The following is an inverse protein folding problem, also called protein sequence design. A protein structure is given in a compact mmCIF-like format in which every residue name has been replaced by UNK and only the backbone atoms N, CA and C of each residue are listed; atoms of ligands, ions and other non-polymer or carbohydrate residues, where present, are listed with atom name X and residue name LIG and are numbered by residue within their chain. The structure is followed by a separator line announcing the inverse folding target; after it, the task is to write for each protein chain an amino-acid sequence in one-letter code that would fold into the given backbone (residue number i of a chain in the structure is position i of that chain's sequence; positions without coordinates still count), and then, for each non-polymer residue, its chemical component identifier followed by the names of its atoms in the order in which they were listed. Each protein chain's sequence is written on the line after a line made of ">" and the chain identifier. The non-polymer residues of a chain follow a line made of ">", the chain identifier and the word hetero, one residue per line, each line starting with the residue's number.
data_IF_912839158899
#
_entry.id   IF_912839158899
#
_cell.length_a   1.000
_cell.length_b   1.000
_cell.length_c   1.000
_cell.angle_alpha   90.00
_cell.angle_beta   90.00
_cell.angle_gamma   90.00
#
_symmetry.space_group_name_H-M   'P 1'
#
loop_
_entity.id
_entity.type
_entity.pdbx_description
1 polymer ?
#
# COMPACT_ATOMS: atom_id res chain seq x y z
N UNK A 1 8.82 35.25 -48.35
CA UNK A 1 9.91 34.34 -48.13
C UNK A 1 9.74 33.57 -48.08
N UNK A 2 10.66 32.64 -49.11
CA UNK A 2 10.60 31.08 -49.51
C UNK A 2 10.70 30.54 -48.28
N UNK A 3 9.85 29.95 -47.55
CA UNK A 3 9.92 28.56 -46.55
C UNK A 3 11.06 27.77 -47.02
N UNK A 4 11.67 27.72 -46.10
CA UNK A 4 12.99 26.58 -46.16
C UNK A 4 12.61 25.37 -45.39
N UNK A 5 12.15 23.95 -46.31
CA UNK A 5 11.80 22.66 -46.01
C UNK A 5 13.10 22.37 -45.53
N UNK A 6 12.87 22.52 -43.41
CA UNK A 6 13.83 21.38 -43.16
C UNK A 6 13.90 19.60 -42.99
N UNK A 7 12.32 19.77 -43.47
CA UNK A 7 12.01 18.11 -43.31
C UNK A 7 10.95 17.92 -43.96
N UNK A 8 10.57 16.37 -44.71
CA UNK A 8 9.53 15.94 -44.79
C UNK A 8 8.97 14.25 -44.65
N UNK A 9 7.76 14.38 -43.85
CA UNK A 9 7.54 13.17 -43.37
C UNK A 9 6.36 12.41 -44.26
N UNK A 10 6.35 11.02 -44.38
CA UNK A 10 5.36 10.34 -45.39
C UNK A 10 4.85 9.24 -44.45
N UNK A 11 4.01 8.98 -44.47
CA UNK A 11 2.69 8.06 -44.15
C UNK A 11 2.22 6.97 -44.45
N UNK A 12 1.75 5.81 -44.40
CA UNK A 12 1.23 4.93 -45.46
C UNK A 12 -0.39 5.07 -44.87
N UNK A 13 -0.78 3.75 -45.50
CA UNK A 13 -2.84 3.64 -45.43
C UNK A 13 -3.07 3.72 -44.13
N UNK A 14 -2.52 3.37 -43.01
CA UNK A 14 -2.80 2.98 -41.28
C UNK A 14 -2.43 4.26 -40.64
N UNK A 15 -1.97 5.46 -41.15
CA UNK A 15 -1.47 6.76 -40.36
C UNK A 15 -0.42 6.53 -39.78
N UNK A 16 0.50 5.27 -40.24
CA UNK A 16 2.17 5.39 -40.02
C UNK A 16 2.78 5.81 -40.27
N UNK A 17 4.02 6.62 -39.63
CA UNK A 17 5.21 7.91 -39.91
C UNK A 17 6.09 6.54 -40.52
N UNK A 18 5.89 6.49 -42.10
CA UNK A 18 7.16 5.30 -42.50
C UNK A 18 8.35 6.03 -43.51
N UNK A 19 8.23 7.22 -43.55
CA UNK A 19 9.18 8.08 -43.90
C UNK A 19 9.60 9.17 -43.61
N UNK A 20 10.95 9.92 -42.97
CA UNK A 20 11.54 11.01 -42.72
C UNK A 20 12.19 11.67 -43.46
N UNK A 21 12.71 12.40 -43.96
CA UNK A 21 13.76 12.91 -44.53
C UNK A 21 13.93 14.42 -44.41
N UNK A 22 15.53 14.87 -43.99
CA UNK A 22 15.88 15.51 -43.73
C UNK A 22 16.32 16.32 -45.13
N UNK A 23 16.20 17.26 -45.16
CA UNK A 23 16.94 18.60 -46.22
C UNK A 23 18.89 17.49 -46.75
N UNK A 24 19.51 17.33 -45.58
CA UNK A 24 20.49 17.10 -45.27
C UNK A 24 20.84 15.45 -45.71
N UNK A 25 20.41 14.98 -45.13
CA UNK A 25 20.37 13.36 -45.24
C UNK A 25 19.67 12.46 -45.85
N UNK A 26 20.37 11.27 -45.92
CA UNK A 26 19.31 10.47 -47.15
C UNK A 26 18.12 10.41 -46.23
N UNK A 27 17.10 9.97 -46.90
CA UNK A 27 15.77 9.42 -46.68
C UNK A 27 15.41 8.25 -45.46
N UNK A 28 15.03 8.32 -44.40
CA UNK A 28 14.92 7.29 -43.25
C UNK A 28 13.50 6.81 -43.49
N UNK A 29 13.35 5.37 -43.89
CA UNK A 29 12.58 4.58 -43.56
C UNK A 29 12.32 3.72 -42.36
N UNK A 30 11.00 3.38 -42.33
CA UNK A 30 10.78 3.07 -41.08
C UNK A 30 9.84 1.68 -41.32
N UNK A 31 10.19 0.75 -40.49
CA UNK A 31 9.39 -0.70 -40.65
C UNK A 31 8.64 -1.37 -39.45
N UNK A 32 7.57 -1.48 -39.09
CA UNK A 32 6.56 -1.90 -38.02
C UNK A 32 6.51 -3.35 -37.83
N UNK A 33 6.95 -3.48 -36.71
CA UNK A 33 6.81 -5.05 -35.97
C UNK A 33 5.26 -4.57 -35.32
N UNK A 34 3.78 -4.95 -35.42
CA UNK A 34 2.65 -4.51 -34.93
C UNK A 34 2.69 -3.03 -35.38
N UNK A 35 2.57 -2.62 -33.69
CA UNK A 35 2.74 -1.05 -33.46
C UNK A 35 3.94 -0.69 -32.92
N UNK A 36 5.05 -1.43 -33.05
CA UNK A 36 6.53 -0.71 -32.81
C UNK A 36 7.62 -0.72 -33.49
N UNK A 37 7.87 -0.17 -33.88
CA UNK A 37 9.28 0.36 -34.59
C UNK A 37 10.28 -0.35 -34.75
N UNK A 38 10.82 -1.58 -35.65
CA UNK A 38 11.41 -2.56 -35.31
C UNK A 38 12.77 -2.91 -36.30
N UNK A 39 12.58 -1.70 -37.30
CA UNK A 39 14.16 -1.34 -38.42
C UNK A 39 13.73 -0.35 -38.67
N UNK A 40 15.14 0.49 -39.16
CA UNK A 40 15.16 2.18 -39.91
C UNK A 40 16.15 1.84 -40.93
N UNK A 41 16.19 2.40 -42.09
CA UNK A 41 17.17 2.07 -43.22
C UNK A 41 17.60 3.65 -43.59
N UNK A 42 18.40 3.80 -43.63
CA UNK A 42 18.72 5.58 -44.20
C UNK A 42 19.89 4.80 -44.77
N UNK A 43 19.83 4.96 -46.38
CA UNK A 43 20.61 4.52 -47.09
C UNK A 43 21.38 3.82 -47.66
N UNK A 44 22.59 3.04 -46.82
CA UNK A 44 23.06 2.01 -46.89
C UNK A 44 23.43 1.15 -45.35
N UNK A 45 23.14 2.30 -44.58
CA UNK A 45 23.17 2.20 -42.80
C UNK A 45 21.88 1.61 -42.69
N UNK A 46 21.63 0.53 -41.70
CA UNK A 46 20.29 -0.16 -41.10
C UNK A 46 20.26 -0.60 -39.90
N UNK A 47 19.36 0.16 -39.02
CA UNK A 47 19.39 0.24 -37.94
C UNK A 47 18.04 -0.98 -37.10
N UNK A 48 17.93 -2.21 -36.27
CA UNK A 48 17.38 -2.77 -35.99
C UNK A 48 17.37 -2.86 -34.53
N UNK A 49 16.28 -2.99 -33.97
CA UNK A 49 15.50 -2.71 -32.58
C UNK A 49 15.47 -3.98 -32.34
N UNK A 50 16.22 -4.59 -31.19
CA UNK A 50 16.16 -5.37 -30.34
C UNK A 50 14.80 -5.36 -28.86
N UNK A 51 13.91 -5.82 -28.58
CA UNK A 51 13.04 -5.92 -27.99
C UNK A 51 12.49 -6.93 -27.85
N UNK A 52 11.73 -7.38 -26.24
CA UNK A 52 11.15 -9.02 -25.17
C UNK A 52 10.18 -8.19 -24.96
N UNK A 53 9.01 -8.30 -25.30
CA UNK A 53 7.80 -8.03 -24.63
C UNK A 53 7.45 -6.43 -25.21
N UNK A 54 7.67 -5.64 -23.44
CA UNK A 54 7.91 -4.17 -23.73
C UNK A 54 9.43 -3.55 -23.30
N UNK A 55 10.02 -4.47 -23.22
CA UNK A 55 11.77 -4.65 -22.95
C UNK A 55 12.08 -4.28 -23.85
N UNK A 56 12.84 -2.71 -24.19
CA UNK A 56 13.91 -2.67 -25.52
C UNK A 56 15.11 -3.27 -24.97
N UNK A 57 15.75 -3.43 -25.72
CA UNK A 57 16.90 -4.58 -25.21
C UNK A 57 18.34 -4.15 -25.76
N UNK A 58 18.26 -3.62 -27.34
CA UNK A 58 19.20 -3.54 -27.33
C UNK A 58 18.90 -2.50 -28.63
N UNK A 59 19.78 -2.01 -29.43
CA UNK A 59 19.89 -1.60 -30.69
C UNK A 59 20.92 -2.14 -32.07
N UNK A 60 20.78 -2.52 -33.25
CA UNK A 60 21.90 -3.21 -33.80
C UNK A 60 22.05 -2.18 -35.18
N UNK A 61 23.40 -1.61 -35.73
CA UNK A 61 23.57 -1.01 -36.87
C UNK A 61 24.36 -1.33 -37.47
N UNK A 62 24.41 -1.86 -39.00
CA UNK A 62 24.78 -2.20 -39.86
C UNK A 62 25.60 -1.53 -40.73
N UNK A 63 26.31 -1.44 -41.27
CA UNK A 63 26.68 -0.75 -42.34
C UNK A 63 28.03 -1.87 -43.46
N UNK A 64 27.26 -2.01 -44.38
CA UNK A 64 27.86 -3.41 -44.94
C UNK A 64 28.21 -4.40 -44.44
N UNK A 65 29.44 -4.44 -44.39
CA UNK A 65 30.35 -5.85 -43.52
C UNK A 65 30.39 -4.82 -41.82
N UNK A 66 30.33 -3.66 -41.62
CA UNK A 66 30.22 -3.57 -40.37
C UNK A 66 29.49 -3.47 -39.49
N UNK A 67 29.23 -3.77 -38.05
CA UNK A 67 28.58 -4.24 -37.32
C UNK A 67 28.29 -4.09 -35.76
N UNK A 68 27.61 -3.37 -35.37
CA UNK A 68 27.62 -2.49 -34.09
C UNK A 68 26.15 -2.70 -33.25
N UNK A 69 26.89 -2.83 -32.04
CA UNK A 69 25.76 -3.34 -31.00
C UNK A 69 25.30 -2.28 -29.88
N UNK A 70 24.63 -1.81 -29.93
CA UNK A 70 24.29 -1.52 -28.12
C UNK A 70 23.15 -1.32 -27.53
N UNK A 71 23.46 -1.93 -26.10
CA UNK A 71 22.55 -2.25 -25.06
C UNK A 71 22.07 -1.04 -24.86
N UNK A 72 20.62 -1.37 -24.10
CA UNK A 72 19.86 -0.02 -23.89
C UNK A 72 19.51 -0.59 -22.61
N UNK A 73 19.38 0.37 -21.78
CA UNK A 73 19.17 0.18 -20.20
C UNK A 73 17.72 0.94 -19.93
N UNK A 74 16.66 0.44 -19.57
CA UNK A 74 15.56 1.26 -19.83
C UNK A 74 14.75 1.48 -18.07
N UNK A 75 13.92 2.37 -18.21
CA UNK A 75 12.75 2.72 -16.98
C UNK A 75 11.55 1.84 -17.73
N UNK A 76 10.89 1.93 -16.47
CA UNK A 76 9.33 1.03 -16.65
C UNK A 76 8.42 1.35 -17.68
N UNK A 77 8.96 2.50 -18.28
CA UNK A 77 7.88 3.28 -19.37
C UNK A 77 8.51 3.25 -20.24
N UNK A 78 9.62 2.62 -20.65
CA UNK A 78 10.50 2.27 -21.97
C UNK A 78 11.77 3.54 -22.38
N UNK A 79 11.81 4.82 -21.34
CA UNK A 79 12.41 5.31 -21.59
C UNK A 79 14.15 5.18 -21.40
N UNK A 80 14.80 5.44 -22.25
CA UNK A 80 16.41 4.48 -22.45
C UNK A 80 17.26 5.27 -21.54
N UNK A 81 17.44 5.24 -20.51
CA UNK A 81 18.60 5.82 -19.28
C UNK A 81 19.80 5.58 -19.40
N UNK A 82 20.45 4.51 -20.18
CA UNK A 82 21.85 4.65 -20.31
C UNK A 82 21.74 3.68 -21.59
N UNK A 83 22.89 3.96 -22.44
CA UNK A 83 23.33 3.64 -23.59
C UNK A 83 24.79 3.02 -23.79
N UNK A 84 25.01 1.64 -23.70
CA UNK A 84 26.45 1.26 -24.05
C UNK A 84 26.37 0.78 -25.17
N UNK A 85 27.75 0.82 -26.05
CA UNK A 85 28.53 0.45 -26.86
C UNK A 85 30.39 -0.08 -26.45
N UNK A 86 30.35 -0.91 -26.98
CA UNK A 86 31.68 -1.34 -27.06
C UNK A 86 32.77 -0.52 -26.38
N UNK A 87 32.68 0.83 -26.93
CA UNK A 87 33.94 1.99 -26.25
C UNK A 87 32.94 2.92 -25.44
N UNK A 88 32.35 3.20 -25.67
CA UNK A 88 31.24 4.17 -25.38
C UNK A 88 29.85 3.82 -24.49
N UNK A 89 29.67 4.93 -23.94
CA UNK A 89 28.14 4.71 -22.86
C UNK A 89 27.70 6.26 -22.69
N UNK A 90 26.59 6.56 -22.96
CA UNK A 90 25.57 7.72 -22.52
C UNK A 90 24.60 7.09 -21.69
N UNK A 91 24.71 8.30 -20.53
CA UNK A 91 23.41 8.19 -19.26
C UNK A 91 22.20 9.27 -19.86
N UNK A 92 21.58 9.15 -19.61
CA UNK A 92 20.28 10.24 -20.36
C UNK A 92 19.37 10.34 -19.23
N UNK A 93 19.20 12.11 -18.75
CA UNK A 93 17.96 12.26 -17.39
C UNK A 93 17.27 12.76 -18.49
N UNK A 94 15.58 12.62 -17.97
CA UNK A 94 14.48 13.53 -18.61
C UNK A 94 13.73 14.00 -17.26
N UNK A 95 12.84 15.06 -17.63
CA UNK A 95 11.88 15.62 -17.20
C UNK A 95 10.93 14.47 -17.16
N UNK A 96 9.93 14.97 -16.15
CA UNK A 96 8.39 13.74 -16.06
C UNK A 96 7.79 13.64 -17.40
N UNK A 97 8.19 14.96 -18.43
CA UNK A 97 7.34 14.97 -19.24
C UNK A 97 8.47 14.44 -20.68
N UNK A 98 9.14 14.27 -20.36
CA UNK A 98 10.16 13.15 -21.42
C UNK A 98 11.61 14.39 -21.99
N UNK A 99 11.35 15.67 -21.51
CA UNK A 99 12.76 16.69 -21.87
C UNK A 99 13.89 16.45 -21.25
N UNK A 100 14.69 16.68 -22.46
CA UNK A 100 16.20 15.98 -22.39
C UNK A 100 17.44 17.21 -23.63
N UNK A 101 18.24 17.25 -23.13
CA UNK A 101 19.66 17.65 -24.06
C UNK A 101 19.41 16.58 -25.14
N UNK A 102 18.94 17.08 -26.54
CA UNK A 102 19.21 15.55 -27.28
C UNK A 102 20.83 15.67 -28.01
N UNK A 103 21.10 14.16 -27.60
CA UNK A 103 22.47 13.76 -28.12
C UNK A 103 22.48 13.80 -29.66
N UNK A 104 23.29 13.86 -30.45
CA UNK A 104 23.82 13.17 -31.47
C UNK A 104 24.29 12.01 -31.67
N UNK A 105 24.13 10.39 -32.54
CA UNK A 105 24.02 9.40 -32.93
C UNK A 105 23.17 8.36 -32.70
N UNK A 106 24.32 6.78 -32.77
CA UNK A 106 23.85 5.85 -32.33
C UNK A 106 23.07 5.73 -30.56
N UNK A 107 23.76 6.07 -29.69
CA UNK A 107 23.42 6.12 -28.00
C UNK A 107 22.22 7.10 -28.02
N UNK A 108 21.80 7.89 -28.77
CA UNK A 108 20.95 8.63 -28.44
C UNK A 108 19.55 8.76 -29.13
N UNK A 109 19.42 7.59 -30.16
CA UNK A 109 18.29 7.05 -31.02
C UNK A 109 17.22 7.37 -30.27
N UNK A 110 17.22 6.37 -29.27
CA UNK A 110 15.94 6.31 -29.00
C UNK A 110 15.88 7.00 -27.31
N UNK A 111 14.79 7.86 -27.37
CA UNK A 111 14.61 8.32 -25.98
C UNK A 111 13.73 7.54 -24.84
N UNK A 112 12.33 9.31 -24.68
CA UNK A 112 11.61 8.92 -23.92
C UNK A 112 10.36 8.47 -24.53
N UNK A 113 9.92 6.97 -23.55
CA UNK A 113 8.97 5.92 -24.06
C UNK A 113 9.55 4.71 -25.17
N UNK A 114 10.91 4.83 -24.97
CA UNK A 114 11.63 4.01 -26.17
C UNK A 114 10.92 4.80 -27.85
N UNK A 115 10.78 6.03 -27.57
CA UNK A 115 10.59 7.04 -28.96
C UNK A 115 11.84 7.53 -29.17
N UNK A 116 12.16 7.73 -30.67
CA UNK A 116 13.07 9.28 -31.14
C UNK A 116 12.61 9.91 -31.40
N UNK A 117 13.10 10.92 -30.81
CA UNK A 117 12.99 12.16 -30.78
C UNK A 117 13.11 12.85 -32.33
N UNK A 118 12.46 13.81 -32.71
CA UNK A 118 12.06 13.89 -33.74
C UNK A 118 13.76 14.74 -33.91
N UNK A 119 14.41 14.87 -35.23
CA UNK A 119 15.68 15.47 -35.17
C UNK A 119 15.83 17.47 -35.32
N UNK A 120 14.39 17.59 -35.51
CA UNK A 120 14.69 19.33 -36.21
C UNK A 120 14.14 19.71 -34.58
N UNK A 121 12.63 19.08 -34.19
CA UNK A 121 12.06 19.56 -33.27
C UNK A 121 12.21 19.63 -31.71
N UNK A 122 13.07 18.33 -31.50
CA UNK A 122 13.00 17.30 -30.32
C UNK A 122 11.46 17.24 -30.04
N UNK A 123 10.27 17.38 -30.93
CA UNK A 123 9.33 16.62 -30.12
C UNK A 123 9.07 14.76 -30.23
N UNK A 124 8.41 14.43 -29.95
CA UNK A 124 8.25 12.73 -29.94
C UNK A 124 7.49 12.45 -30.52
N UNK A 125 6.97 11.83 -32.09
CA UNK A 125 5.75 11.45 -32.51
C UNK A 125 5.07 10.59 -32.63
N UNK A 126 4.74 10.70 -31.24
CA UNK A 126 3.54 9.60 -31.05
C UNK A 126 2.53 8.69 -31.75
N UNK A 127 1.68 7.54 -31.25
CA UNK A 127 1.19 6.85 -31.98
C UNK A 127 1.42 6.44 -34.03
N UNK A 128 2.73 6.12 -33.51
CA UNK A 128 3.49 6.07 -34.48
C UNK A 128 3.89 7.24 -35.52
N UNK A 129 3.29 8.33 -35.16
CA UNK A 129 3.02 9.41 -36.26
C UNK A 129 2.12 10.44 -36.02
N UNK A 130 0.82 9.91 -35.62
CA UNK A 130 -0.17 10.65 -35.40
C UNK A 130 -0.37 12.06 -34.55
N UNK A 131 0.44 12.18 -33.46
CA UNK A 131 0.48 13.44 -32.66
C UNK A 131 1.88 13.59 -32.31
N UNK A 132 2.21 15.33 -32.68
CA UNK A 132 3.84 15.35 -31.97
C UNK A 132 3.37 15.84 -30.75
N UNK A 133 4.09 15.14 -29.61
CA UNK A 133 4.00 15.71 -28.47
C UNK A 133 5.42 16.82 -27.92
N UNK A 134 5.17 17.91 -27.57
CA UNK A 134 6.17 18.93 -27.48
C UNK A 134 6.73 18.16 -25.89
N UNK A 135 7.90 18.08 -25.83
CA UNK A 135 7.98 17.33 -23.95
C UNK A 135 8.27 18.58 -23.25
N UNK A 136 9.11 20.22 -24.03
CA UNK A 136 9.14 21.23 -23.32
C UNK A 136 7.97 21.90 -23.01
N UNK A 137 7.11 22.02 -23.99
CA UNK A 137 5.08 22.51 -23.92
C UNK A 137 4.49 21.87 -22.63
N UNK A 138 4.66 19.95 -22.50
CA UNK A 138 3.94 19.21 -22.04
C UNK A 138 3.07 18.91 -22.03
N UNK A 139 2.64 18.75 -23.89
CA UNK A 139 1.39 18.72 -24.73
C UNK A 139 1.39 18.37 -25.79
N UNK A 140 0.46 18.05 -26.50
CA UNK A 140 0.34 17.83 -28.09
C UNK A 140 0.19 18.90 -28.80
N UNK A 141 0.59 19.08 -30.17
CA UNK A 141 0.41 20.35 -31.13
C UNK A 141 -0.98 20.38 -31.25
N UNK A 142 -1.79 19.07 -31.57
CA UNK A 142 -2.87 19.04 -32.28
C UNK A 142 -3.79 18.39 -31.65
N UNK A 143 -5.10 18.67 -31.25
CA UNK A 143 -5.85 18.26 -30.59
C UNK A 143 -6.35 16.35 -30.90
N UNK A 144 -7.18 16.06 -29.94
CA UNK A 144 -7.37 14.94 -29.77
C UNK A 144 -8.60 14.43 -30.93
N UNK A 145 -8.61 13.68 -31.42
CA UNK A 145 -10.00 13.53 -32.52
C UNK A 145 -11.16 12.84 -31.70
N UNK A 146 -10.52 12.73 -30.45
CA UNK A 146 -11.45 11.60 -29.29
C UNK A 146 -12.11 12.83 -28.01
N UNK A 147 -11.90 13.74 -28.58
CA UNK A 147 -11.86 14.50 -27.31
C UNK A 147 -13.01 15.88 -27.97
N UNK A 148 -13.52 16.39 -26.99
CA UNK A 148 -13.91 16.69 -25.50
C UNK A 148 -14.68 15.14 -25.03
N UNK A 149 -15.50 14.66 -26.18
CA UNK A 149 -16.81 13.59 -25.63
C UNK A 149 -16.55 12.63 -25.69
N UNK A 150 -15.51 12.16 -26.63
CA UNK A 150 -14.92 10.96 -26.82
C UNK A 150 -13.77 10.60 -25.58
N UNK A 151 -13.10 9.34 -25.77
CA UNK A 151 -12.21 8.86 -24.76
C UNK A 151 -10.55 9.62 -24.35
N UNK A 152 -10.68 10.61 -25.01
CA UNK A 152 -9.80 11.34 -24.71
C UNK A 152 -9.74 12.70 -23.48
N UNK A 153 -11.11 12.99 -23.35
CA UNK A 153 -11.26 13.80 -22.20
C UNK A 153 -11.22 14.89 -22.80
N UNK A 154 -11.37 15.70 -21.58
CA UNK A 154 -11.88 18.06 -21.93
C UNK A 154 -11.02 18.15 -22.20
N UNK A 155 -9.64 18.09 -22.29
CA UNK A 155 -8.37 19.40 -22.81
C UNK A 155 -7.79 18.02 -24.00
N UNK A 156 -8.19 18.09 -25.37
CA UNK A 156 -7.58 17.60 -26.11
C UNK A 156 -6.51 17.48 -26.33
N UNK A 157 -5.30 18.43 -25.73
CA UNK A 157 -4.09 18.84 -25.98
C UNK A 157 -3.30 17.88 -24.51
N UNK A 158 -3.41 17.26 -23.38
CA UNK A 158 -2.95 16.93 -22.67
C UNK A 158 -2.59 15.51 -22.98
N UNK A 159 -1.00 15.72 -22.69
CA UNK A 159 -0.13 14.06 -22.29
C UNK A 159 -0.72 13.95 -20.98
N UNK A 160 -1.29 11.90 -20.93
CA UNK A 160 -1.19 11.38 -19.83
C UNK A 160 -2.30 12.07 -18.80
N UNK A 161 -3.47 12.68 -19.42
CA UNK A 161 -4.38 13.51 -18.29
C UNK A 161 -3.48 14.09 -17.36
N UNK A 162 -2.20 14.35 -17.41
CA UNK A 162 -1.52 15.45 -16.90
C UNK A 162 -0.75 14.93 -15.44
N UNK A 163 -0.37 13.46 -15.84
CA UNK A 163 0.51 12.40 -14.78
C UNK A 163 1.29 11.50 -15.93
N UNK A 164 2.66 11.96 -16.48
CA UNK A 164 3.25 11.33 -17.21
C UNK A 164 4.14 10.51 -16.60
N UNK A 165 4.01 10.44 -14.92
CA UNK A 165 5.33 10.06 -14.15
C UNK A 165 4.47 7.80 -14.08
N UNK A 166 2.84 7.96 -13.89
CA UNK A 166 1.95 7.04 -14.04
C UNK A 166 1.64 6.38 -15.08
N UNK A 167 1.33 7.03 -16.11
CA UNK A 167 0.98 7.09 -17.05
C UNK A 167 1.65 7.01 -18.86
N UNK A 168 1.33 6.55 -19.76
CA UNK A 168 2.32 6.32 -20.85
C UNK A 168 0.62 6.74 -21.84
N UNK A 169 1.11 7.10 -22.80
CA UNK A 169 0.04 7.51 -24.04
C UNK A 169 1.05 6.81 -25.36
N UNK A 170 0.82 4.95 -25.61
CA UNK A 170 1.11 4.99 -26.92
C UNK A 170 0.81 5.26 -27.69
N UNK A 171 -0.09 5.46 -28.35
CA UNK A 171 -1.28 5.40 -29.47
C UNK A 171 -0.96 7.37 -29.52
N UNK A 172 -0.95 7.97 -28.79
CA UNK A 172 -1.16 9.87 -28.49
C UNK A 172 -2.90 9.43 -28.85
N UNK A 173 -3.53 9.26 -28.08
CA UNK A 173 -5.13 8.95 -28.08
C UNK A 173 -5.53 9.01 -26.59
N UNK A 174 -5.42 7.69 -25.72
CA UNK A 174 -5.64 7.59 -24.81
C UNK A 174 -4.51 7.09 -23.87
N UNK A 175 -4.05 7.47 -22.66
CA UNK A 175 -3.14 6.89 -21.51
C UNK A 175 -3.74 5.12 -21.50
N UNK A 176 -2.18 4.81 -21.99
CA UNK A 176 -2.40 3.00 -20.91
C UNK A 176 -2.09 3.40 -19.52
N UNK A 177 -2.60 3.06 -18.79
CA UNK A 177 -2.44 3.09 -17.10
C UNK A 177 -0.99 1.67 -17.02
N UNK A 178 0.19 2.18 -16.62
CA UNK A 178 1.05 0.99 -15.98
C UNK A 178 0.30 0.16 -15.53
N UNK A 179 0.03 -1.10 -15.70
CA UNK A 179 -0.37 -1.76 -14.81
C UNK A 179 0.00 -2.55 -13.86
N UNK A 180 0.46 -1.95 -12.83
CA UNK A 180 0.98 -2.22 -11.40
C UNK A 180 0.18 -2.08 -10.67
N UNK A 181 -0.44 -0.89 -10.49
CA UNK A 181 -1.76 -0.61 -9.71
C UNK A 181 -3.27 -0.40 -10.05
N UNK A 182 -3.74 -0.95 -10.95
CA UNK A 182 -5.37 -1.05 -11.23
C UNK A 182 -5.52 -2.71 -12.40
N UNK A 183 -6.04 -3.67 -11.60
CA UNK A 183 -6.54 -4.66 -12.29
C UNK A 183 -6.13 -6.10 -11.71
N UNK A 184 -5.29 -6.21 -11.35
CA UNK A 184 -4.37 -7.90 -11.27
C UNK A 184 -4.70 -8.00 -9.37
N UNK A 185 -5.22 -9.18 -9.43
CA UNK A 185 -5.73 -9.17 -7.58
C UNK A 185 -4.35 -9.40 -7.46
N UNK A 186 -3.91 -9.15 -5.83
CA UNK A 186 -2.40 -9.19 -5.20
C UNK A 186 -2.40 -10.40 -4.56
N UNK A 187 -1.86 -11.12 -4.58
CA UNK A 187 -1.94 -12.22 -3.67
C UNK A 187 -0.71 -11.94 -2.58
N UNK A 188 -0.97 -12.14 -0.99
CA UNK A 188 -0.05 -12.43 -0.09
C UNK A 188 -0.26 -13.94 0.48
N UNK A 189 0.97 -14.07 0.79
CA UNK A 189 1.22 -15.48 1.61
C UNK A 189 0.99 -16.62 1.18
N UNK A 190 0.28 -16.49 0.13
CA UNK A 190 -0.26 -17.70 -0.67
C UNK A 190 -1.97 -18.01 -0.44
N UNK A 191 -2.64 -16.98 1.14
CA UNK A 191 -4.01 -16.71 1.44
C UNK A 191 -4.78 -16.12 1.39
N UNK A 192 -4.11 -15.12 1.17
CA UNK A 192 -4.64 -13.47 0.93
C UNK A 192 -4.93 -12.93 -0.57
N UNK A 193 -5.84 -12.76 -1.04
CA UNK A 193 -6.34 -12.71 -2.45
C UNK A 193 -6.72 -11.59 -2.37
N UNK A 194 -6.15 -9.97 -2.86
CA UNK A 194 -6.92 -8.86 -3.00
C UNK A 194 -8.33 -8.76 -3.58
N UNK A 195 -9.38 -7.47 -3.62
CA UNK A 195 -9.93 -7.23 -4.17
C UNK A 195 -9.76 -7.06 -5.33
N UNK A 196 -10.27 -6.97 -6.34
CA UNK A 196 -9.96 -5.85 -7.97
C UNK A 196 -10.06 -4.43 -7.67
N UNK A 197 -8.77 -3.61 -8.16
CA UNK A 197 -8.57 -2.74 -8.23
C UNK A 197 -8.22 -1.80 -6.67
N UNK A 198 -7.70 -3.23 -5.77
CA UNK A 198 -6.93 -2.83 -4.31
C UNK A 198 -5.64 -2.61 -4.80
N UNK A 199 -4.75 -1.54 -4.63
CA UNK A 199 -3.39 -1.18 -5.22
C UNK A 199 -2.52 -2.36 -4.22
N UNK A 200 -1.21 -2.38 -4.26
CA UNK A 200 -0.29 -3.79 -4.09
C UNK A 200 0.03 -3.28 -2.54
N UNK A 201 0.57 -1.70 -2.23
CA UNK A 201 0.83 -1.14 -1.27
C UNK A 201 0.10 -1.44 -0.41
N UNK A 202 -1.26 -0.84 -1.15
CA UNK A 202 -2.44 -0.68 0.03
C UNK A 202 -2.91 -2.17 0.81
N UNK A 203 -3.05 -3.26 0.19
CA UNK A 203 -3.41 -4.46 0.28
C UNK A 203 -1.87 -5.03 1.24
N UNK A 204 -0.52 -4.86 0.76
CA UNK A 204 0.42 -5.16 2.33
C UNK A 204 0.11 -4.67 3.31
N UNK A 205 -0.23 -3.07 3.34
CA UNK A 205 -0.53 -2.26 4.28
C UNK A 205 -1.67 -2.95 5.39
N UNK A 206 -3.22 -3.31 4.77
CA UNK A 206 -4.34 -3.74 5.11
C UNK A 206 -3.50 -5.46 5.97
N UNK A 207 -3.06 -6.18 5.21
CA UNK A 207 -2.79 -7.42 5.48
C UNK A 207 -1.80 -7.13 6.81
N UNK A 208 -0.90 -6.36 6.84
CA UNK A 208 0.35 -6.15 8.15
C UNK A 208 -0.69 -5.54 9.60
N UNK A 209 -1.77 -4.61 8.77
CA UNK A 209 -2.72 -4.48 10.10
C UNK A 209 -3.64 -5.87 10.65
N UNK A 210 -3.68 -6.18 9.97
CA UNK A 210 -4.40 -7.87 10.22
C UNK A 210 -3.57 -8.59 11.38
N UNK A 211 -2.15 -8.86 10.77
CA UNK A 211 -1.27 -9.15 11.58
C UNK A 211 -1.41 -8.23 13.06
N UNK A 212 -0.72 -6.99 12.92
CA UNK A 212 -0.85 -6.28 14.21
C UNK A 212 -1.89 -6.46 15.47
N UNK A 213 -3.22 -6.68 14.51
CA UNK A 213 -4.59 -6.72 15.45
C UNK A 213 -4.30 -8.01 16.03
N UNK A 214 -3.98 -9.02 15.73
CA UNK A 214 -4.08 -10.30 15.86
C UNK A 214 -3.00 -10.73 17.16
N UNK A 215 -1.74 -9.67 16.55
CA UNK A 215 -0.71 -10.26 17.82
C UNK A 215 -1.11 -8.98 19.13
N UNK A 216 -1.60 -8.05 19.03
CA UNK A 216 -1.92 -7.05 19.44
C UNK A 216 -3.15 -7.91 20.80
N UNK A 217 -3.94 -8.75 19.99
CA UNK A 217 -5.35 -9.32 21.45
C UNK A 217 -4.69 -9.77 22.45
N UNK A 218 -3.42 -10.09 22.71
CA UNK A 218 -2.71 -10.52 23.69
C UNK A 218 -2.67 -9.23 24.96
N UNK A 219 -2.27 -8.70 24.47
CA UNK A 219 -1.65 -6.87 24.83
C UNK A 219 -3.11 -6.48 25.53
N UNK A 220 -3.61 -6.15 24.55
CA UNK A 220 -5.40 -5.42 25.08
C UNK A 220 -6.11 -6.31 25.75
N UNK A 221 -6.08 -7.63 25.78
CA UNK A 221 -6.67 -8.50 26.94
C UNK A 221 -6.12 -8.22 28.13
N UNK A 222 -4.50 -8.69 28.17
CA UNK A 222 -4.01 -8.02 29.71
C UNK A 222 -4.29 -7.11 30.23
N UNK A 223 -4.05 -5.86 29.73
CA UNK A 223 -3.86 -4.08 30.12
C UNK A 223 -5.45 -4.39 30.61
N UNK A 224 -6.89 -4.97 30.08
CA UNK A 224 -8.16 -4.69 30.19
C UNK A 224 -8.61 -5.21 31.45
N UNK A 225 -8.28 -6.66 31.88
CA UNK A 225 -8.07 -7.64 32.46
C UNK A 225 -7.34 -6.63 33.76
N UNK A 226 -6.15 -6.36 33.70
CA UNK A 226 -5.67 -5.85 34.39
C UNK A 226 -6.09 -4.40 35.15
N UNK A 227 -6.74 -3.60 34.22
CA UNK A 227 -7.66 -2.50 34.76
C UNK A 227 -8.92 -2.59 35.58
N UNK A 228 -9.62 -3.65 34.96
CA UNK A 228 -10.81 -4.11 35.59
C UNK A 228 -10.19 -4.86 37.03
N UNK A 229 -8.94 -5.67 37.03
CA UNK A 229 -8.31 -5.80 38.64
C UNK A 229 -8.11 -4.62 39.35
N UNK A 230 -7.90 -3.72 39.15
CA UNK A 230 -7.23 -2.92 40.07
C UNK A 230 -8.45 -1.71 39.87
N UNK A 231 -9.27 -1.47 39.32
CA UNK A 231 -10.65 -0.99 39.80
C UNK A 231 -11.13 -1.50 40.74
N UNK A 232 -11.34 -2.98 40.55
CA UNK A 232 -12.08 -3.97 41.84
C UNK A 232 -11.45 -4.10 43.40
N UNK A 233 -10.14 -4.35 43.01
CA UNK A 233 -9.40 -3.69 44.02
C UNK A 233 -9.39 -2.45 45.07
N UNK A 234 -9.52 -1.72 44.41
CA UNK A 234 -9.74 -0.08 44.78
C UNK A 234 -11.15 -0.19 45.16
N UNK A 235 -12.20 -0.57 44.94
CA UNK A 235 -13.58 -0.80 45.65
C UNK A 235 -13.95 -1.44 46.65
N UNK A 236 -12.70 -2.85 46.89
CA UNK A 236 -12.56 -3.63 47.82
C UNK A 236 -11.42 -2.89 48.59
N UNK A 237 -10.78 -1.74 48.35
CA UNK A 237 -9.85 -1.33 49.77
C UNK A 237 -10.92 -0.17 50.42
N UNK A 238 -11.38 0.49 49.39
CA UNK A 238 -13.04 1.50 50.15
C UNK A 238 -14.04 0.78 50.82
N UNK A 239 -13.62 -0.66 50.98
CA UNK A 239 -14.54 -1.43 52.21
C UNK A 239 -14.08 -1.33 53.37
N UNK A 240 -12.71 -1.97 53.15
CA UNK A 240 -11.69 -1.74 54.35
C UNK A 240 -11.76 -0.58 55.09
N UNK A 241 -11.77 0.93 55.07
CA UNK A 241 -11.74 2.15 55.42
C UNK A 241 -12.95 1.81 56.29
N UNK A 242 -12.64 2.28 57.40
CA UNK A 242 -13.65 2.11 58.29
C UNK A 242 -15.11 3.28 57.58
N UNK A 243 -16.17 3.09 58.26
CA UNK A 243 -17.62 3.91 57.25
C UNK A 243 -17.29 5.28 58.22
N UNK A 244 -17.06 6.12 57.26
CA UNK A 244 -17.45 7.41 58.00
C UNK A 244 -18.15 8.39 57.20
N UNK A 245 -19.01 7.39 56.45
CA UNK A 245 -20.16 8.03 55.60
C UNK A 245 -21.38 7.22 55.35
N UNK A 246 -22.38 7.62 56.08
CA UNK A 246 -23.62 6.17 56.17
C UNK A 246 -24.08 6.51 54.18
N UNK A 247 -23.56 8.05 53.48
CA UNK A 247 -24.00 7.71 52.16
C UNK A 247 -23.44 7.19 50.89
N UNK A 248 -22.01 6.75 50.99
CA UNK A 248 -21.11 6.37 50.39
C UNK A 248 -21.84 4.78 50.05
N UNK A 249 -22.11 3.98 51.75
CA UNK A 249 -22.97 2.42 52.02
C UNK A 249 -23.91 2.38 51.11
N UNK A 250 -25.06 3.40 51.15
CA UNK A 250 -25.84 3.77 50.48
C UNK A 250 -25.58 3.62 48.74
N UNK A 251 -24.62 4.39 48.19
CA UNK A 251 -24.28 4.29 46.97
C UNK A 251 -23.65 2.85 46.47
N UNK A 252 -23.09 2.25 47.02
CA UNK A 252 -22.63 1.05 46.92
C UNK A 252 -23.34 0.36 46.57
N UNK A 253 -24.67 0.06 47.97
CA UNK A 253 -26.05 -0.93 47.75
C UNK A 253 -26.96 -0.76 46.21
N UNK A 254 -26.65 0.34 46.33
CA UNK A 254 -27.58 1.37 45.22
C UNK A 254 -26.97 0.79 43.67
N UNK A 255 -25.50 0.66 43.34
CA UNK A 255 -24.61 0.39 42.81
C UNK A 255 -24.70 -1.43 42.30
N UNK A 256 -24.75 -2.08 43.63
CA UNK A 256 -24.55 -2.99 43.46
C UNK A 256 -25.88 -4.02 43.22
N UNK A 257 -27.21 -2.83 43.71
CA UNK A 257 -28.23 -3.59 43.40
C UNK A 257 -28.87 -3.35 41.63
N UNK A 258 -27.93 -2.41 41.07
CA UNK A 258 -27.85 -1.91 39.83
C UNK A 258 -27.40 -3.13 38.64
N UNK A 259 -26.47 -3.59 39.23
CA UNK A 259 -25.70 -5.03 38.75
C UNK A 259 -26.67 -6.09 38.10
N UNK A 260 -26.92 -6.11 37.45
CA UNK A 260 -27.77 -7.33 36.63
C UNK A 260 -27.81 -8.69 37.08
N UNK A 261 -26.54 -8.56 37.78
CA UNK A 261 -25.64 -10.28 38.03
C UNK A 261 -26.64 -10.73 39.15
N UNK A 262 -27.23 -9.76 40.12
CA UNK A 262 -27.21 -10.02 41.68
C UNK A 262 -28.89 -9.88 41.93
N UNK A 263 -29.44 -9.34 40.38
CA UNK A 263 -31.27 -9.25 40.38
C UNK A 263 -32.24 -10.27 40.99
N UNK A 264 -31.76 -11.66 41.68
CA UNK A 264 -32.48 -12.76 41.48
C UNK A 264 -32.38 -13.16 43.31
N UNK A 265 -31.52 -12.32 43.95
CA UNK A 265 -32.10 -12.80 45.16
C UNK A 265 -32.48 -11.66 46.31
N UNK A 266 -33.48 -12.68 47.71
CA UNK A 266 -34.24 -11.96 48.09
C UNK A 266 -33.54 -11.15 48.75
N UNK A 267 -33.99 -9.87 49.88
CA UNK A 267 -33.21 -8.66 50.53
C UNK A 267 -33.12 -9.06 51.79
N UNK A 268 -33.29 -10.20 52.23
CA UNK A 268 -33.50 -10.81 53.79
C UNK A 268 -32.44 -11.12 55.27
N UNK A 269 -31.44 -11.54 54.09
CA UNK A 269 -30.31 -12.27 54.56
C UNK A 269 -28.88 -11.31 54.89
N UNK A 270 -28.80 -10.43 54.76
CA UNK A 270 -27.38 -9.49 54.41
C UNK A 270 -27.06 -9.57 56.01
N UNK A 271 -27.55 -9.35 56.58
CA UNK A 271 -26.56 -9.40 57.97
C UNK A 271 -26.04 -10.54 58.30
N UNK A 272 -26.16 -11.71 58.11
CA UNK A 272 -25.44 -12.68 57.78
C UNK A 272 -23.96 -13.01 57.21
N UNK A 273 -24.32 -12.34 56.08
CA UNK A 273 -23.35 -12.36 55.08
C UNK A 273 -22.56 -11.44 55.07
N UNK A 274 -22.69 -10.11 56.14
CA UNK A 274 -21.91 -8.96 56.50
C UNK A 274 -20.58 -9.66 57.70
N UNK A 275 -21.55 -10.38 58.86
CA UNK A 275 -20.29 -10.87 60.16
C UNK A 275 -19.54 -11.81 59.35
N UNK A 276 -20.07 -12.56 58.47
CA UNK A 276 -19.24 -13.57 57.90
C UNK A 276 -18.04 -12.94 57.25
N UNK A 277 -18.03 -11.73 56.22
CA UNK A 277 -16.83 -11.15 55.56
C UNK A 277 -16.42 -10.26 56.45
N UNK A 278 -16.75 -9.65 57.32
CA UNK A 278 -16.44 -9.29 58.58
C UNK A 278 -15.02 -10.27 59.55
N UNK A 279 -15.51 -11.32 59.95
CA UNK A 279 -14.85 -12.44 60.28
C UNK A 279 -13.25 -12.77 59.66
N UNK A 280 -13.95 -13.29 58.23
CA UNK A 280 -12.89 -13.34 57.74
C UNK A 280 -11.18 -12.55 57.03
N UNK A 281 -12.03 -11.18 56.86
CA UNK A 281 -11.45 -9.80 56.87
C UNK A 281 -9.88 -9.85 58.10
N UNK A 282 -10.34 -10.10 59.17
CA UNK A 282 -9.52 -9.84 60.10
C UNK A 282 -8.83 -11.23 60.07
N UNK A 283 -9.11 -12.00 59.54
CA UNK A 283 -8.38 -13.54 59.65
C UNK A 283 -6.91 -13.43 58.92
N UNK A 284 -7.56 -12.98 57.60
CA UNK A 284 -6.44 -12.92 56.05
C UNK A 284 -6.08 -11.64 55.71
N UNK A 285 -5.94 -10.23 56.98
CA UNK A 285 -5.06 -9.22 56.63
C UNK A 285 -3.59 -9.62 56.60
N UNK A 286 -3.32 -10.22 57.64
CA UNK A 286 -1.73 -10.82 57.60
C UNK A 286 -0.88 -11.44 56.62
N UNK A 287 -1.97 -12.15 56.20
CA UNK A 287 -1.44 -12.75 54.63
C UNK A 287 -1.11 -12.08 53.67
N UNK A 288 -2.21 -10.94 53.17
CA UNK A 288 -2.80 -9.80 52.23
C UNK A 288 -0.86 -9.17 52.57
N UNK A 289 -0.82 -8.64 54.00
CA UNK A 289 0.62 -8.13 53.59
C UNK A 289 1.62 -8.76 53.23
N UNK A 290 2.26 -10.10 53.50
CA UNK A 290 3.26 -10.52 53.07
C UNK A 290 3.43 -11.14 51.60
N UNK A 291 1.58 -10.94 51.31
CA UNK A 291 1.72 -10.98 49.63
C UNK A 291 2.33 -9.84 48.37
N UNK A 292 1.70 -8.61 49.44
CA UNK A 292 2.36 -7.41 48.44
C UNK A 292 3.78 -7.31 49.17
N UNK A 293 4.67 -7.53 49.96
CA UNK A 293 5.75 -7.65 49.96
C UNK A 293 6.59 -9.05 49.36
N UNK A 294 5.90 -10.04 48.61
CA UNK A 294 6.61 -10.43 47.65
C UNK A 294 6.44 -10.35 46.28
N UNK A 295 5.53 -9.03 45.88
CA UNK A 295 5.31 -8.66 45.16
C UNK A 295 6.34 -7.58 44.27
N UNK A 296 6.62 -6.57 45.91
CA UNK A 296 7.88 -5.86 45.35
C UNK A 296 9.48 -6.25 44.71
N UNK A 297 9.42 -7.30 44.96
CA UNK A 297 10.18 -8.60 44.43
C UNK A 297 10.90 -8.36 42.99
N UNK A 298 9.85 -8.61 41.98
CA UNK A 298 9.65 -9.71 40.92
C UNK A 298 9.69 -8.66 39.83
N UNK A 299 10.47 -8.26 38.89
CA UNK A 299 10.28 -7.32 38.00
C UNK A 299 10.06 -8.40 36.73
N UNK A 300 9.47 -8.27 35.45
CA UNK A 300 9.41 -8.79 34.75
C UNK A 300 9.48 -10.21 34.42
N UNK A 301 8.39 -11.04 34.27
CA UNK A 301 8.01 -12.08 33.56
C UNK A 301 7.10 -12.94 34.36
N UNK A 302 5.94 -12.92 32.88
CA UNK A 302 4.86 -14.03 33.14
C UNK A 302 3.28 -13.90 34.03
N UNK A 303 2.62 -13.15 33.51
CA UNK A 303 1.29 -12.53 33.90
C UNK A 303 0.60 -14.18 33.87
N UNK A 304 0.56 -14.27 32.81
CA UNK A 304 -0.40 -15.86 32.91
C UNK A 304 -0.66 -16.65 33.78
N UNK A 305 0.51 -17.02 34.59
CA UNK A 305 0.94 -17.90 35.92
C UNK A 305 0.25 -16.91 36.92
N UNK A 306 0.73 -15.85 36.71
CA UNK A 306 0.10 -14.86 38.22
C UNK A 306 -1.89 -14.90 38.24
N UNK A 307 -2.24 -14.94 37.08
CA UNK A 307 -3.87 -15.30 37.21
C UNK A 307 -4.30 -16.71 37.81
N UNK A 308 -3.11 -17.77 36.95
CA UNK A 308 -3.97 -18.74 37.73
C UNK A 308 -3.59 -19.35 38.60
N UNK A 309 -2.03 -18.98 39.85
CA UNK A 309 -1.93 -18.69 41.28
C UNK A 309 -3.03 -17.82 41.89
N UNK A 310 -3.30 -16.82 41.18
CA UNK A 310 -4.64 -16.25 42.18
C UNK A 310 -6.22 -16.92 42.69
N UNK A 311 -6.42 -17.42 41.21
CA UNK A 311 -7.47 -18.18 40.94
C UNK A 311 -7.38 -19.45 42.19
N UNK A 312 -6.53 -19.97 41.68
CA UNK A 312 -5.69 -21.36 42.78
C UNK A 312 -6.01 -21.07 44.16
N UNK A 313 -5.38 -20.09 44.70
CA UNK A 313 -5.33 -19.25 45.86
C UNK A 313 -6.61 -18.92 46.38
N UNK A 314 -7.85 -18.18 45.49
CA UNK A 314 -9.09 -18.42 46.20
C UNK A 314 -9.79 -19.52 45.85
N UNK A 315 -9.88 -20.19 45.16
CA UNK A 315 -10.11 -21.51 44.62
C UNK A 315 -10.49 -22.52 46.69
N UNK A 316 -9.10 -21.95 47.29
CA UNK A 316 -9.18 -22.62 48.88
C UNK A 316 -9.60 -21.82 49.89
N UNK A 317 -10.69 -20.79 49.25
CA UNK A 317 -11.03 -19.87 50.10
C UNK A 317 -12.71 -18.90 50.10
N UNK A 318 -13.37 -19.03 48.50
CA UNK A 318 -14.83 -18.95 48.42
C UNK A 318 -14.65 -19.65 47.01
N UNK A 319 -15.21 -20.91 46.52
CA UNK A 319 -15.28 -21.56 45.29
C UNK A 319 -16.10 -20.40 44.08
N UNK A 320 -17.43 -19.98 45.04
CA UNK A 320 -17.97 -19.00 44.41
C UNK A 320 -17.77 -17.85 44.28
N UNK A 321 -16.78 -17.14 44.69
CA UNK A 321 -16.34 -16.06 44.51
C UNK A 321 -15.32 -16.16 43.35
N UNK A 322 -14.57 -17.00 43.17
CA UNK A 322 -13.43 -17.21 42.50
C UNK A 322 -13.84 -17.53 40.82
N UNK A 323 -15.02 -18.48 41.17
CA UNK A 323 -16.21 -18.67 39.77
C UNK A 323 -16.28 -17.06 39.13
N UNK A 324 -16.85 -16.66 39.60
CA UNK A 324 -17.88 -15.36 39.39
C UNK A 324 -16.90 -14.52 38.77
N UNK A 325 -15.79 -14.18 38.87
CA UNK A 325 -14.28 -14.01 38.82
C UNK A 325 -13.60 -13.94 37.52
N UNK A 326 -13.62 -15.18 37.41
CA UNK A 326 -12.99 -16.02 36.37
C UNK A 326 -13.93 -15.72 35.09
N UNK A 327 -15.29 -15.76 35.40
CA UNK A 327 -16.65 -15.32 34.15
C UNK A 327 -16.21 -14.36 33.84
N UNK A 328 -16.24 -13.50 34.59
CA UNK A 328 -15.97 -11.91 34.32
C UNK A 328 -14.51 -11.56 33.53
N UNK A 329 -13.57 -12.08 33.79
CA UNK A 329 -11.90 -12.22 33.29
C UNK A 329 -12.33 -12.45 31.51
N UNK A 330 -13.19 -14.03 31.53
CA UNK A 330 -13.54 -14.64 30.70
C UNK A 330 -14.35 -13.51 29.65
N UNK A 331 -15.34 -13.21 29.97
CA UNK A 331 -16.50 -12.18 29.20
C UNK A 331 -15.71 -10.92 29.02
N UNK A 332 -14.62 -10.37 29.47
CA UNK A 332 -13.37 -9.13 28.95
C UNK A 332 -12.28 -9.97 27.91
N UNK A 333 -12.30 -11.04 27.76
CA UNK A 333 -11.31 -11.62 27.14
C UNK A 333 -12.10 -11.78 25.80
N UNK A 334 -13.47 -12.62 25.64
CA UNK A 334 -14.17 -12.63 24.78
C UNK A 334 -14.80 -11.16 24.32
N UNK A 335 -15.25 -10.26 24.99
CA UNK A 335 -15.60 -9.11 24.17
C UNK A 335 -14.54 -8.35 23.59
N UNK A 336 -12.95 -8.30 24.32
CA UNK A 336 -11.86 -7.70 23.09
C UNK A 336 -11.41 -8.52 22.04
N UNK A 337 -11.59 -9.82 22.01
CA UNK A 337 -11.52 -10.80 21.30
C UNK A 337 -12.43 -10.68 20.16
N UNK A 338 -14.11 -10.86 20.19
CA UNK A 338 -15.05 -10.55 19.45
C UNK A 338 -14.93 -9.23 18.98
N UNK A 339 -14.35 -8.13 19.50
CA UNK A 339 -14.46 -6.68 18.98
C UNK A 339 -13.14 -6.66 17.69
N UNK A 340 -11.85 -6.99 17.97
CA UNK A 340 -10.79 -7.02 17.03
C UNK A 340 -10.95 -8.04 15.70
N UNK A 341 -11.69 -9.24 16.15
CA UNK A 341 -12.19 -10.19 14.90
C UNK A 341 -13.28 -9.59 14.37
N UNK A 342 -14.10 -8.74 14.52
CA UNK A 342 -14.86 -7.88 13.57
C UNK A 342 -14.58 -6.97 12.74
N UNK A 343 -13.12 -5.95 13.43
CA UNK A 343 -12.19 -5.63 12.91
C UNK A 343 -11.71 -6.12 11.95
N UNK A 344 -10.97 -7.07 12.00
CA UNK A 344 -10.10 -7.84 10.99
C UNK A 344 -11.14 -8.36 10.19
N UNK A 345 -12.55 -8.71 10.11
CA UNK A 345 -13.68 -9.21 9.51
C UNK A 345 -13.61 -8.13 8.11
N UNK A 346 -14.05 -7.12 8.93
CA UNK A 346 -14.02 -5.51 8.07
C UNK A 346 -13.22 -5.46 7.16
N UNK A 347 -11.91 -5.77 7.60
CA UNK A 347 -10.35 -5.53 6.88
C UNK A 347 -10.68 -6.59 5.62
N UNK A 348 -11.19 -7.70 6.05
CA UNK A 348 -10.76 -8.86 5.13
C UNK A 348 -11.95 -8.57 3.89
N UNK A 349 -13.22 -8.24 4.68
CA UNK A 349 -14.29 -7.97 3.43
C UNK A 349 -14.15 -6.51 2.47
N UNK A 350 -13.61 -5.86 2.98
CA UNK A 350 -13.46 -4.91 2.28
C UNK A 350 -12.57 -4.68 0.75
N UNK A 351 -11.21 -5.38 2.00
CA UNK A 351 -10.01 -5.49 1.03
C UNK A 351 -9.23 -6.69 -0.36
N UNK A 352 -10.39 -7.80 0.21
CA UNK A 352 -9.41 -9.45 0.24
C UNK A 352 -10.70 -10.30 -0.19
N UNK A 353 -10.69 -11.26 -1.00
CA UNK A 353 -11.51 -12.41 -1.86
C UNK A 353 -11.03 -13.41 -0.99
#
# INVERSE_FOLDING_TARGET
>A
MSATRLCTYRYDPLDRLTHHALATHAPIQRFYCKSRLATEIEGVINRSIVQHGDQLLALTETQGNLRQATLLATDQQRSVLQAIACNESQSHAYSPYGNRTIGNGLLSLLGFNGQRPDPVTGHYLLGNGYRAFNPVLMRFNSPDSWSPFGRGGLNSYTYCLGDPINKIDPTGHLPNFFAKIFGKKVVINNFYVSKRGVPADKAHKMYQRILDLEGGIYRRVNEAQHAAFNQDKLLIDSIDAPPQDPSLLRRLVHEAAQNKLLSHYPTTQSTAVYKAATDDLARYAPLFKRIDESRKGIAHTQISQHIYFATKRHKDINPWIASLYTKKMESIRSAITNEVNAEIQSIKDKYFV
#
